data_IF_733623571640
#
_entry.id   IF_733623571640
#
_cell.length_a   1.000
_cell.length_b   1.000
_cell.length_c   1.000
_cell.angle_alpha   90.00
_cell.angle_beta   90.00
_cell.angle_gamma   90.00
#
_symmetry.space_group_name_H-M   'P 1'
#
loop_
_entity.id
_entity.type
_entity.pdbx_description
1 polymer ?
#
# COMPACT_ATOMS: atom_id res chain seq x y z
N UNK A 1 20.56 16.30 9.36
CA UNK A 1 19.24 16.17 9.27
C UNK A 1 18.97 14.51 8.63
N UNK A 2 18.43 13.63 9.39
CA UNK A 2 18.66 12.34 9.09
C UNK A 2 17.10 12.21 7.93
N UNK A 3 17.40 12.58 7.31
CA UNK A 3 16.65 12.10 5.81
C UNK A 3 16.28 10.31 5.98
N UNK A 4 15.22 9.97 7.05
CA UNK A 4 14.30 8.92 6.83
C UNK A 4 13.99 8.43 5.29
N UNK A 5 14.25 7.40 4.44
CA UNK A 5 13.69 7.21 3.04
C UNK A 5 11.85 6.81 3.49
N UNK A 6 11.04 7.00 2.39
CA UNK A 6 9.11 6.46 2.87
C UNK A 6 9.74 5.30 3.10
N UNK A 7 10.92 4.23 2.34
CA UNK A 7 10.38 2.51 2.53
C UNK A 7 11.11 2.14 4.39
N UNK A 8 12.25 2.74 4.75
CA UNK A 8 12.12 3.30 6.26
C UNK A 8 11.24 3.28 7.08
N UNK A 9 10.73 4.55 7.06
CA UNK A 9 9.15 4.75 7.59
C UNK A 9 7.90 3.51 7.55
N UNK A 10 7.66 3.21 6.91
CA UNK A 10 6.69 1.92 6.11
C UNK A 10 6.86 0.52 6.73
N UNK A 11 8.77 0.11 7.06
CA UNK A 11 8.68 -0.78 7.18
C UNK A 11 9.08 -1.15 9.14
N UNK A 12 8.99 0.01 9.37
CA UNK A 12 8.65 0.59 11.41
C UNK A 12 7.78 -0.03 11.81
N UNK A 13 6.59 0.33 10.93
CA UNK A 13 5.27 -0.21 10.68
C UNK A 13 5.13 -1.40 11.41
N UNK A 14 4.14 -2.21 12.59
CA UNK A 14 4.53 -3.09 13.16
C UNK A 14 3.28 -4.05 12.32
N UNK A 15 3.13 -5.05 11.74
CA UNK A 15 2.05 -5.60 11.07
C UNK A 15 1.33 -6.52 12.00
N UNK A 16 0.03 -6.14 12.35
CA UNK A 16 -0.95 -6.63 13.01
C UNK A 16 -1.62 -7.72 13.00
N UNK A 17 -1.58 -8.09 11.57
CA UNK A 17 -2.26 -8.95 10.59
C UNK A 17 -2.12 -10.16 11.36
N UNK A 18 -2.63 -11.51 11.48
CA UNK A 18 -2.11 -12.52 11.30
C UNK A 18 -1.43 -12.91 10.42
N UNK A 19 -0.48 -14.20 10.43
CA UNK A 19 0.27 -14.52 9.72
C UNK A 19 -0.03 -14.93 8.21
N UNK A 20 -1.45 -16.14 8.16
CA UNK A 20 -2.48 -16.10 7.22
C UNK A 20 -2.55 -15.09 6.29
N UNK A 21 -3.08 -13.78 6.87
CA UNK A 21 -3.19 -12.56 6.06
C UNK A 21 -2.35 -11.43 5.27
N UNK A 22 -0.90 -12.05 5.48
CA UNK A 22 -0.03 -11.21 5.31
C UNK A 22 0.76 -12.00 4.02
N UNK A 23 -0.32 -12.40 2.84
CA UNK A 23 0.23 -12.63 1.81
C UNK A 23 0.46 -11.44 0.86
N UNK A 24 0.13 -10.05 1.40
CA UNK A 24 0.95 -8.93 0.85
C UNK A 24 1.86 -8.45 2.16
N UNK A 25 3.01 -8.08 1.74
CA UNK A 25 3.81 -7.49 2.37
C UNK A 25 3.16 -5.85 2.75
N UNK A 26 2.68 -5.20 4.26
CA UNK A 26 2.65 -4.33 4.74
C UNK A 26 3.25 -3.21 3.89
N UNK A 27 4.19 -3.45 4.04
CA UNK A 27 5.16 -1.80 3.10
C UNK A 27 4.48 -1.80 2.24
N UNK A 28 4.30 -2.81 1.14
CA UNK A 28 4.18 -2.59 -0.36
C UNK A 28 2.81 -2.14 -0.69
N UNK A 29 1.51 -3.02 0.66
CA UNK A 29 0.32 -2.32 0.32
C UNK A 29 0.92 -0.67 0.88
N UNK A 30 0.85 -0.16 2.25
CA UNK A 30 1.15 1.17 2.54
C UNK A 30 1.42 2.34 1.58
N UNK A 31 2.88 1.66 0.82
CA UNK A 31 3.53 2.43 -0.63
C UNK A 31 2.44 2.05 -1.35
N UNK A 32 1.86 1.65 -2.02
CA UNK A 32 0.92 1.64 -3.11
C UNK A 32 -0.64 2.50 -2.59
N UNK A 33 -0.87 2.46 -1.77
CA UNK A 33 -1.65 3.62 -1.20
C UNK A 33 -1.23 4.83 -1.20
N UNK A 34 -0.01 5.47 -0.49
CA UNK A 34 0.39 6.90 -0.30
C UNK A 34 0.59 6.89 -2.13
N UNK A 35 1.76 6.62 -2.98
CA UNK A 35 1.98 7.01 -4.03
C UNK A 35 0.98 7.60 -4.83
N UNK A 36 -0.05 7.53 -5.18
CA UNK A 36 -1.23 8.10 -5.58
C UNK A 36 -1.70 9.16 -4.84
N UNK A 37 -1.62 9.23 -4.21
CA UNK A 37 -2.22 10.38 -2.88
C UNK A 37 -0.74 11.43 -3.03
N UNK A 38 0.19 11.12 -2.69
CA UNK A 38 1.05 11.77 -3.45
C UNK A 38 1.42 12.77 -4.37
N UNK A 39 0.69 11.76 -5.16
CA UNK A 39 0.68 12.18 -6.63
C UNK A 39 -0.64 13.46 -6.97
N UNK A 40 -1.59 13.46 -6.18
CA UNK A 40 -2.60 14.41 -6.01
C UNK A 40 -3.82 13.72 -7.03
N UNK A 41 -3.61 12.03 -6.91
CA UNK A 41 -4.88 10.97 -6.84
C UNK A 41 -6.11 11.38 -5.64
N UNK A 42 -7.42 11.16 -6.11
CA UNK A 42 -8.39 11.91 -5.78
C UNK A 42 -9.77 10.54 -5.53
N UNK A 43 -9.23 10.15 -4.79
CA UNK A 43 -10.83 8.38 -4.41
C UNK A 43 -10.35 7.49 -5.21
N UNK A 44 -10.95 6.49 -5.31
CA UNK A 44 -10.51 5.10 -5.62
C UNK A 44 -10.40 4.97 -6.82
N UNK A 45 -11.03 5.92 -7.93
CA UNK A 45 -11.10 5.55 -9.48
C UNK A 45 -9.64 6.47 -9.95
N UNK A 46 -8.91 7.43 -8.92
CA UNK A 46 -8.27 7.79 -9.93
C UNK A 46 -6.94 7.14 -9.10
N UNK A 47 -7.12 6.29 -7.91
CA UNK A 47 -5.88 5.26 -7.45
C UNK A 47 -5.81 4.55 -8.28
N UNK A 48 -7.22 3.41 -9.28
CA UNK A 48 -7.09 2.52 -9.89
C UNK A 48 -6.17 3.04 -11.24
N UNK A 49 -6.76 3.52 -11.58
CA UNK A 49 -6.04 4.51 -12.97
C UNK A 49 -4.43 4.61 -12.67
N UNK A 50 -4.13 5.21 -11.83
CA UNK A 50 -2.79 5.09 -11.32
C UNK A 50 -2.12 4.19 -11.18
N UNK A 51 -2.08 3.36 -10.78
CA UNK A 51 -2.03 1.50 -10.14
C UNK A 51 -1.44 1.27 -11.62
N UNK A 52 -2.69 1.12 -12.53
CA UNK A 52 -2.61 0.70 -13.49
C UNK A 52 -1.52 1.08 -14.70
N UNK A 53 -1.97 2.70 -14.86
CA UNK A 53 -0.58 3.72 -15.77
C UNK A 53 0.90 3.51 -15.21
N UNK A 54 0.65 3.20 -13.89
CA UNK A 54 2.25 3.16 -13.37
C UNK A 54 2.67 1.86 -12.88
N UNK A 55 1.87 1.14 -13.20
CA UNK A 55 2.65 -0.52 -12.80
C UNK A 55 4.05 -0.64 -12.83
N UNK A 56 4.69 -0.34 -14.23
CA UNK A 56 6.18 -0.58 -14.22
C UNK A 56 7.15 0.45 -13.37
N UNK A 57 6.68 1.41 -13.00
CA UNK A 57 7.45 2.81 -12.44
C UNK A 57 7.55 2.01 -10.92
N UNK A 58 6.00 1.63 -10.51
CA UNK A 58 5.63 0.88 -9.19
C UNK A 58 6.89 0.06 -8.70
N UNK A 59 6.82 -0.91 -9.66
CA UNK A 59 7.57 -2.48 -9.81
C UNK A 59 9.28 -2.16 -9.42
N UNK A 60 9.84 -0.64 -9.65
CA UNK A 60 10.96 -0.42 -9.24
C UNK A 60 11.71 0.45 -8.35
N UNK A 61 10.81 0.54 -7.41
CA UNK A 61 10.40 0.89 -5.91
C UNK A 61 10.07 -0.55 -4.99
N UNK A 62 9.40 -1.09 -5.59
CA UNK A 62 9.23 -2.46 -4.46
C UNK A 62 8.25 -3.68 -6.04
N UNK A 63 8.61 -5.19 -5.71
CA UNK A 63 9.12 -5.47 -6.46
C UNK A 63 7.20 -6.46 -6.55
N UNK A 64 6.54 -6.43 -5.74
CA UNK A 64 5.05 -6.54 -5.35
C UNK A 64 5.24 -8.33 -5.55
N UNK A 65 5.76 -9.07 -4.87
CA UNK A 65 6.30 -10.60 -4.73
C UNK A 65 5.07 -11.17 -5.20
N UNK A 66 3.37 -11.36 -4.88
CA UNK A 66 2.05 -11.43 -4.98
C UNK A 66 1.48 -10.33 -6.03
N UNK A 67 1.97 -9.78 -6.64
CA UNK A 67 0.80 -8.48 -7.78
C UNK A 67 0.66 -7.64 -7.06
N UNK A 68 0.14 -6.60 -8.16
CA UNK A 68 -0.46 -5.82 -7.20
C UNK A 68 -2.08 -5.98 -6.37
N UNK A 69 -2.40 -5.43 -5.15
CA UNK A 69 -3.73 -6.47 -4.13
C UNK A 69 -4.55 -5.03 -4.88
N UNK A 70 -5.78 -5.63 -5.73
CA UNK A 70 -6.91 -5.49 -5.32
C UNK A 70 -7.61 -4.40 -4.90
N UNK A 71 -8.35 -3.38 -4.92
CA UNK A 71 -8.68 -2.27 -4.35
C UNK A 71 -9.71 -3.09 -3.16
N UNK A 72 -10.12 -4.50 -3.36
CA UNK A 72 -10.96 -5.25 -2.84
C UNK A 72 -10.18 -5.57 -1.31
N UNK A 73 -8.72 -6.78 -1.75
CA UNK A 73 -7.71 -6.81 -0.86
C UNK A 73 -7.03 -6.02 -0.28
N UNK A 74 -6.80 -4.79 -0.73
CA UNK A 74 -6.28 -3.25 -0.07
C UNK A 74 -7.44 -2.96 1.27
N UNK A 75 -8.59 -2.85 0.89
CA UNK A 75 -9.47 -2.65 2.42
C UNK A 75 -9.65 -3.54 3.24
N UNK A 76 -9.81 -4.97 2.72
CA UNK A 76 -9.64 -6.15 3.67
C UNK A 76 -7.96 -6.39 4.32
N UNK A 77 -7.19 -5.53 4.18
CA UNK A 77 -5.79 -5.84 4.57
C UNK A 77 -5.74 -4.21 5.35
N UNK A 78 -6.44 -3.10 5.26
CA UNK A 78 -6.28 -1.75 6.00
C UNK A 78 -7.18 -2.39 7.23
N UNK A 79 -8.67 -2.57 6.46
CA UNK A 79 -9.21 -3.51 7.93
C UNK A 79 -8.93 -4.26 8.85
N UNK A 80 -8.05 -5.39 8.51
CA UNK A 80 -7.32 -6.20 9.53
C UNK A 80 -6.09 -5.60 10.09
N UNK A 81 -5.61 -4.88 9.48
CA UNK A 81 -4.15 -4.42 10.46
C UNK A 81 -4.53 -2.68 10.93
N UNK A 82 -5.79 -2.23 10.45
CA UNK A 82 -5.97 -0.97 11.68
C UNK A 82 -7.68 -1.74 11.64
N UNK A 83 -7.77 -2.44 12.71
CA UNK A 83 -9.43 -2.93 13.13
C UNK A 83 -10.28 -1.73 13.07
N UNK A 84 -9.97 -0.31 13.72
CA UNK A 84 -10.35 0.86 13.72
C UNK A 84 -11.10 1.86 12.89
N UNK A 85 -10.44 1.49 11.75
CA UNK A 85 -10.28 2.44 10.89
C UNK A 85 -11.19 2.02 9.47
N UNK A 86 -12.88 2.32 9.97
CA UNK A 86 -14.02 2.67 8.90
C UNK A 86 -13.51 3.42 7.75
N UNK A 87 -12.40 3.04 6.59
CA UNK A 87 -12.81 3.71 5.82
C UNK A 87 -13.13 2.91 4.58
N UNK A 88 -14.15 3.75 3.79
CA UNK A 88 -15.44 3.05 2.66
C UNK A 88 -16.41 2.43 3.88
#
# INVERSE_FOLDING_TARGET
>A
MLIISLFSLLELIEDKRSSINQHHDLADVLFLIISPVLSGCEGWKDIEVFEHDKQPRLRQFRAFKHGIPTRHSIARIIKKQWRLIRWF
#
